data_IF_908199147361
#
_entry.id   IF_908199147361
#
_cell.length_a   1.000
_cell.length_b   1.000
_cell.length_c   1.000
_cell.angle_alpha   90.00
_cell.angle_beta   90.00
_cell.angle_gamma   90.00
#
_symmetry.space_group_name_H-M   'P 1'
#
loop_
_entity.id
_entity.type
_entity.pdbx_description
1 polymer ?
#
# COMPACT_ATOMS: atom_id res chain seq x y z
N UNK A 1 -8.75 27.92 -20.59
CA UNK A 1 -7.81 27.30 -19.84
C UNK A 1 -8.56 26.57 -18.43
N UNK A 2 -8.84 27.09 -17.59
CA UNK A 2 -9.99 27.07 -16.79
C UNK A 2 -10.25 25.54 -16.46
N UNK A 3 -11.56 25.75 -17.68
CA UNK A 3 -12.08 24.42 -18.23
C UNK A 3 -11.48 23.37 -18.97
N UNK A 4 -10.19 23.54 -19.34
CA UNK A 4 -9.56 22.23 -19.87
C UNK A 4 -8.66 21.78 -18.65
N UNK A 5 -8.19 22.19 -17.81
CA UNK A 5 -7.76 21.92 -16.30
C UNK A 5 -8.51 21.17 -15.73
N UNK A 6 -9.80 21.02 -15.32
CA UNK A 6 -10.56 20.70 -14.22
C UNK A 6 -10.80 19.11 -15.05
N UNK A 7 -10.86 19.36 -16.09
CA UNK A 7 -11.18 18.23 -17.62
C UNK A 7 -10.77 17.31 -17.61
N UNK A 8 -9.09 18.00 -17.03
CA UNK A 8 -7.41 16.61 -16.88
C UNK A 8 -8.42 16.10 -16.12
N UNK A 9 -8.31 16.26 -14.81
CA UNK A 9 -8.77 15.40 -13.51
C UNK A 9 -9.53 15.02 -13.66
N UNK A 10 -10.47 15.21 -14.13
CA UNK A 10 -12.10 14.59 -14.65
C UNK A 10 -11.47 13.06 -15.03
N UNK A 11 -11.10 13.51 -16.12
CA UNK A 11 -11.49 12.06 -17.29
C UNK A 11 -9.61 11.18 -16.19
N UNK A 12 -8.93 11.84 -15.43
CA UNK A 12 -7.53 10.70 -15.16
C UNK A 12 -8.45 10.22 -13.74
N UNK A 13 -9.31 10.85 -12.70
CA UNK A 13 -10.47 10.28 -12.26
C UNK A 13 -11.10 9.55 -12.85
N UNK A 14 -11.85 9.36 -13.75
CA UNK A 14 -12.92 8.39 -14.80
C UNK A 14 -11.76 6.95 -15.02
N UNK A 15 -10.60 7.37 -15.30
CA UNK A 15 -9.96 6.19 -15.48
C UNK A 15 -9.84 5.55 -14.35
N UNK A 16 -9.10 6.32 -13.37
CA UNK A 16 -8.75 5.24 -11.57
C UNK A 16 -10.22 4.86 -11.60
N UNK A 17 -11.33 5.14 -11.45
CA UNK A 17 -12.80 4.37 -11.16
C UNK A 17 -12.88 3.20 -12.09
N UNK A 18 -12.61 3.02 -13.45
CA UNK A 18 -12.72 2.00 -13.95
C UNK A 18 -11.55 1.05 -13.60
N UNK A 19 -10.28 1.57 -13.63
CA UNK A 19 -8.88 0.51 -12.95
C UNK A 19 -9.68 0.03 -11.50
N UNK A 20 -9.89 0.48 -10.46
CA UNK A 20 -10.74 0.25 -9.51
C UNK A 20 -11.74 -0.93 -9.86
N UNK A 21 -12.80 -0.49 -10.47
CA UNK A 21 -13.59 -1.70 -10.62
C UNK A 21 -13.22 -3.13 -11.33
N UNK A 22 -12.60 -3.08 -12.17
CA UNK A 22 -11.61 -4.12 -12.96
C UNK A 22 -10.94 -4.71 -11.89
N UNK A 23 -10.27 -4.10 -11.40
CA UNK A 23 -9.54 -4.54 -10.00
C UNK A 23 -10.33 -5.44 -8.48
N UNK A 24 -11.63 -4.40 -8.72
CA UNK A 24 -12.70 -5.56 -7.89
C UNK A 24 -12.79 -6.64 -8.86
N UNK A 25 -13.18 -6.60 -9.46
CA UNK A 25 -13.87 -7.81 -10.93
C UNK A 25 -12.81 -8.64 -10.45
N UNK A 26 -11.47 -8.57 -10.89
CA UNK A 26 -10.27 -9.73 -11.23
C UNK A 26 -10.38 -10.51 -9.52
N UNK A 27 -10.60 -9.65 -8.63
CA UNK A 27 -10.09 -10.49 -7.38
C UNK A 27 -11.64 -11.09 -7.36
N UNK A 28 -12.64 -10.84 -7.70
CA UNK A 28 -13.47 -12.09 -7.36
C UNK A 28 -13.13 -13.06 -8.63
N UNK A 29 -13.14 -12.65 -10.04
CA UNK A 29 -12.49 -14.26 -11.06
C UNK A 29 -11.35 -15.03 -9.57
N UNK A 30 -10.23 -14.38 -9.29
CA UNK A 30 -9.06 -15.15 -8.75
C UNK A 30 -9.77 -16.17 -7.40
N UNK A 31 -10.25 -15.59 -6.99
CA UNK A 31 -11.10 -16.20 -5.80
C UNK A 31 -12.70 -17.34 -6.01
N UNK A 32 -12.85 -17.01 -6.77
CA UNK A 32 -13.31 -18.31 -7.44
C UNK A 32 -12.79 -19.41 -8.46
N UNK A 33 -11.92 -19.19 -8.78
CA UNK A 33 -10.50 -20.09 -8.79
C UNK A 33 -9.93 -20.57 -8.16
N UNK A 34 -10.20 -20.30 -6.80
CA UNK A 34 -9.70 -21.01 -5.34
C UNK A 34 -8.13 -20.37 -5.22
N UNK A 35 -7.71 -18.96 -5.56
CA UNK A 35 -6.39 -18.35 -5.43
C UNK A 35 -7.20 -17.95 -4.06
N UNK A 36 -5.55 -18.03 -2.98
CA UNK A 36 -5.93 -17.80 -1.45
C UNK A 36 -6.30 -15.84 -1.24
N UNK A 37 -7.30 -15.42 -0.54
CA UNK A 37 -7.27 -13.87 -0.27
C UNK A 37 -6.05 -13.67 0.43
N UNK A 38 -5.12 -13.83 0.84
CA UNK A 38 -3.75 -13.28 1.27
C UNK A 38 -2.73 -12.93 -0.30
N UNK A 39 -2.96 -13.48 -1.12
CA UNK A 39 -2.17 -13.56 -2.16
C UNK A 39 -3.22 -12.42 -3.08
N UNK A 40 -4.20 -12.28 -2.96
CA UNK A 40 -4.77 -11.50 -4.01
C UNK A 40 -4.39 -9.84 -3.62
N UNK A 41 -5.11 -9.86 -2.38
CA UNK A 41 -4.21 -8.81 -1.49
C UNK A 41 -3.08 -8.07 -1.78
N UNK A 42 -2.02 -8.91 -1.59
CA UNK A 42 -0.64 -8.41 -1.79
C UNK A 42 -0.49 -7.97 -3.35
N UNK A 43 -1.63 -8.56 -4.21
CA UNK A 43 -1.18 -8.02 -5.90
C UNK A 43 -2.29 -7.10 -6.22
N UNK A 44 -3.28 -6.32 -5.01
CA UNK A 44 -3.85 -5.27 -5.13
C UNK A 44 -3.02 -4.07 -5.14
N UNK A 45 -2.21 -3.69 -4.23
CA UNK A 45 -1.20 -2.32 -4.22
C UNK A 45 -0.53 -1.85 -5.31
N UNK A 46 0.19 -3.19 -5.82
CA UNK A 46 0.98 -3.10 -7.16
C UNK A 46 0.06 -2.47 -8.20
N UNK A 47 -1.29 -2.58 -8.68
CA UNK A 47 -2.40 -2.19 -9.25
C UNK A 47 -2.67 -0.91 -8.97
N UNK A 48 -2.60 -0.17 -7.91
CA UNK A 48 -3.02 0.87 -7.50
C UNK A 48 -1.20 1.80 -7.31
N UNK A 49 0.07 1.58 -7.64
CA UNK A 49 1.31 2.06 -7.97
C UNK A 49 0.82 2.78 -9.09
N UNK A 50 -0.23 2.15 -10.20
CA UNK A 50 -0.40 2.76 -11.56
C UNK A 50 -1.21 4.44 -11.48
N UNK A 51 -1.99 4.29 -10.48
CA UNK A 51 -2.51 5.49 -9.75
C UNK A 51 -1.72 6.27 -9.43
N UNK A 52 -1.10 6.14 -8.19
CA UNK A 52 0.13 6.63 -7.84
C UNK A 52 0.58 7.43 -8.47
N UNK A 53 1.40 6.44 -9.78
CA UNK A 53 2.51 7.25 -10.85
C UNK A 53 2.01 8.47 -11.60
N UNK A 54 0.41 8.45 -11.45
CA UNK A 54 -0.51 9.42 -12.01
C UNK A 54 -1.01 10.77 -11.19
N UNK A 55 -0.21 10.42 -9.42
CA UNK A 55 -0.09 11.93 -8.64
C UNK A 55 0.20 13.26 -9.39
N UNK A 56 1.15 12.91 -9.81
CA UNK A 56 2.13 14.55 -9.95
C UNK A 56 1.16 14.65 -11.42
N UNK A 57 0.40 14.45 -12.02
CA UNK A 57 -0.67 15.13 -13.37
C UNK A 57 -1.40 15.30 -13.17
N UNK A 58 -2.35 15.14 -11.69
CA UNK A 58 -3.17 15.82 -11.02
C UNK A 58 -2.81 17.18 -11.10
N UNK A 59 -4.00 18.36 -11.49
CA UNK A 59 -3.67 19.92 -11.11
C UNK A 59 -3.90 20.21 -9.72
N UNK A 60 -4.77 19.35 -9.35
CA UNK A 60 -5.70 20.11 -8.18
C UNK A 60 -6.09 18.48 -7.43
N UNK A 61 -4.91 18.67 -6.12
CA UNK A 61 -4.59 16.85 -5.71
C UNK A 61 -5.85 16.32 -4.92
N UNK A 62 -7.16 17.68 -4.90
CA UNK A 62 -8.44 16.75 -3.58
C UNK A 62 -8.97 15.99 -5.10
N UNK A 63 -8.72 15.69 -6.52
CA UNK A 63 -9.50 14.58 -6.78
C UNK A 63 -8.88 13.21 -6.65
N UNK A 64 -7.68 13.07 -5.76
CA UNK A 64 -7.06 11.93 -5.50
C UNK A 64 -8.27 11.10 -4.70
N UNK A 65 -9.26 12.27 -4.11
CA UNK A 65 -9.93 11.82 -2.89
C UNK A 65 -10.88 11.04 -4.21
N UNK A 66 -11.31 11.26 -5.03
CA UNK A 66 -12.30 10.52 -5.74
C UNK A 66 -11.72 9.13 -6.01
N UNK A 67 -11.03 9.02 -5.67
CA UNK A 67 -9.72 7.47 -5.94
C UNK A 67 -10.46 6.51 -5.05
N UNK A 68 -9.96 7.46 -3.33
CA UNK A 68 -9.79 6.76 -2.26
C UNK A 68 -11.61 6.29 -1.63
N UNK A 69 -12.58 7.88 -2.40
CA UNK A 69 -13.85 7.43 -2.02
C UNK A 69 -14.50 5.91 -2.68
N UNK A 70 -13.80 5.77 -4.20
CA UNK A 70 -14.52 4.93 -5.29
C UNK A 70 -13.86 3.46 -4.31
N UNK A 71 -12.53 3.34 -3.92
CA UNK A 71 -12.08 2.27 -3.36
C UNK A 71 -13.35 2.03 -1.81
N UNK A 72 -13.30 3.21 -0.86
CA UNK A 72 -13.99 2.88 0.21
C UNK A 72 -15.26 2.48 -0.05
N UNK A 73 -16.07 3.34 -1.37
CA UNK A 73 -17.88 2.63 -1.79
C UNK A 73 -17.70 1.28 -1.73
N UNK A 74 -16.31 0.47 -2.82
CA UNK A 74 -16.70 -0.78 -2.98
C UNK A 74 -16.03 -1.51 -1.80
N UNK A 75 -15.46 -1.17 -0.92
CA UNK A 75 -15.45 -1.85 0.33
C UNK A 75 -16.64 -2.06 1.46
N UNK A 76 -17.18 -0.40 1.14
CA UNK A 76 -18.73 -0.86 1.78
C UNK A 76 -19.98 -1.80 1.38
N UNK A 77 -19.71 -1.69 -0.03
CA UNK A 77 -20.35 -2.50 -0.43
C UNK A 77 -20.31 -3.85 -0.30
N UNK A 78 -19.19 -3.77 -0.66
CA UNK A 78 -19.09 -5.58 -0.40
C UNK A 78 -19.12 -6.07 0.83
N UNK A 79 -19.03 -5.28 2.08
CA UNK A 79 -19.37 -5.31 3.42
C UNK A 79 -21.03 -5.78 3.60
N UNK A 80 -21.92 -5.10 2.88
CA UNK A 80 -23.46 -4.45 3.10
C UNK A 80 -23.94 -5.62 2.31
N UNK A 81 -23.65 -6.07 1.05
CA UNK A 81 -24.16 -6.73 -0.10
C UNK A 81 -23.77 -8.22 0.12
N UNK A 82 -25.31 -9.07 0.34
CA UNK A 82 -25.10 -10.42 -0.06
C UNK A 82 -24.76 -11.38 -1.21
N UNK A 83 -24.82 -10.54 -2.25
CA UNK A 83 -25.32 -10.84 -3.56
C UNK A 83 -23.69 -11.59 -3.65
N UNK A 84 -24.10 -12.80 -4.98
CA UNK A 84 -22.47 -13.92 -4.62
C UNK A 84 -21.59 -13.26 -5.23
N UNK A 85 -21.87 -11.80 -6.21
CA UNK A 85 -20.20 -11.05 -6.67
C UNK A 85 -19.77 -10.56 -5.19
N UNK A 86 -20.48 -9.55 -4.50
CA UNK A 86 -20.00 -8.87 -3.22
C UNK A 86 -19.37 -9.92 -2.32
N UNK A 87 -20.37 -10.92 -1.94
CA UNK A 87 -19.64 -12.14 -1.33
C UNK A 87 -18.04 -12.17 -1.44
N UNK A 88 -18.13 -12.82 -3.02
CA UNK A 88 -16.61 -13.29 -2.74
C UNK A 88 -15.96 -11.96 -3.22
N UNK A 89 -16.21 -10.97 -3.46
CA UNK A 89 -15.49 -9.80 -3.42
C UNK A 89 -15.13 -9.22 -1.64
N UNK A 90 -15.91 -9.20 -0.42
CA UNK A 90 -15.51 -9.32 0.46
C UNK A 90 -14.79 -10.36 1.06
N UNK A 91 -15.03 -11.70 0.67
CA UNK A 91 -13.57 -12.77 1.01
C UNK A 91 -12.22 -12.94 0.36
N UNK A 92 -12.50 -12.15 -0.93
CA UNK A 92 -11.17 -11.96 -1.64
C UNK A 92 -10.24 -11.08 -1.16
N UNK A 93 -11.21 -9.23 -0.49
CA UNK A 93 -10.34 -8.80 0.02
C UNK A 93 -10.38 -8.49 2.00
N UNK A 94 -11.40 -9.05 2.64
CA UNK A 94 -11.08 -9.56 4.00
C UNK A 94 -9.92 -10.51 3.83
N UNK A 95 -8.81 -10.18 4.40
CA UNK A 95 -7.80 -11.61 4.96
C UNK A 95 -8.21 -12.31 6.18
N UNK A 96 -8.64 -13.27 6.14
CA UNK A 96 -8.00 -14.37 7.25
C UNK A 96 -6.92 -14.44 7.14
N UNK A 97 -5.63 -14.25 7.47
CA UNK A 97 -4.83 -14.95 7.66
C UNK A 97 -4.88 -16.21 7.96
N UNK A 98 -4.27 -16.86 7.04
CA UNK A 98 -4.12 -18.58 7.34
C UNK A 98 -2.94 -19.15 8.75
N UNK A 99 -3.99 -19.48 9.49
CA UNK A 99 -2.53 -19.82 10.33
C UNK A 99 -1.99 -19.24 11.22
N UNK A 100 -2.66 -17.89 11.64
CA UNK A 100 -1.84 -17.71 12.75
C UNK A 100 -2.81 -18.29 14.46
N UNK A 101 -1.94 -18.96 14.75
CA UNK A 101 -2.47 -19.86 15.83
C UNK A 101 -2.26 -19.37 17.34
N UNK A 102 -1.77 -18.38 17.76
CA UNK A 102 -1.38 -16.98 18.43
C UNK A 102 -2.24 -16.42 19.10
N UNK A 103 -3.76 -16.40 19.34
CA UNK A 103 -4.67 -15.13 20.26
C UNK A 103 -3.71 -14.51 21.02
N UNK A 104 -2.67 -13.78 20.67
CA UNK A 104 -2.32 -12.56 21.48
C UNK A 104 -2.94 -11.37 21.64
N UNK A 105 -3.31 -11.12 20.14
CA UNK A 105 -4.31 -9.66 19.86
C UNK A 105 -5.61 -10.00 19.84
N UNK A 106 -6.53 -9.72 20.38
CA UNK A 106 -8.11 -9.33 20.06
C UNK A 106 -8.25 -8.57 18.84
N UNK A 107 -8.46 -9.77 17.45
CA UNK A 107 -8.92 -9.44 16.11
C UNK A 107 -10.30 -8.77 16.11
N UNK A 108 -10.19 -7.50 16.07
CA UNK A 108 -11.32 -5.51 15.40
C UNK A 108 -11.38 -6.44 14.06
N UNK A 109 -12.73 -7.24 13.75
CA UNK A 109 -12.67 -7.35 12.80
C UNK A 109 -13.43 -5.68 12.24
N UNK A 110 -12.52 -5.38 11.07
CA UNK A 110 -12.69 -3.85 10.41
C UNK A 110 -13.41 -4.70 8.97
N UNK A 111 -13.55 -3.12 8.27
CA UNK A 111 -14.13 -3.50 6.72
C UNK A 111 -13.03 -4.10 6.23
N UNK A 112 -13.06 -4.54 5.23
CA UNK A 112 -11.58 -5.03 4.24
C UNK A 112 -11.32 -3.84 3.39
N UNK A 113 -9.64 -4.28 3.31
CA UNK A 113 -9.01 -3.21 2.67
C UNK A 113 -8.96 -1.99 3.86
N UNK A 114 -9.32 -2.21 5.29
CA UNK A 114 -9.09 -0.70 5.74
C UNK A 114 -8.00 -0.01 6.42
N UNK A 115 -6.82 -1.15 5.99
CA UNK A 115 -5.68 -0.78 6.42
C UNK A 115 -4.82 -0.38 4.89
N UNK A 116 -4.94 -0.36 3.87
CA UNK A 116 -4.60 -0.35 2.88
C UNK A 116 -5.32 1.04 2.80
N UNK A 117 -6.65 1.81 2.58
CA UNK A 117 -7.50 2.83 2.43
C UNK A 117 -6.56 3.91 3.63
N UNK A 118 -6.55 3.59 4.63
CA UNK A 118 -5.84 4.50 5.84
C UNK A 118 -4.40 4.35 5.48
N UNK A 119 -3.60 3.84 4.54
CA UNK A 119 -2.25 4.00 4.40
C UNK A 119 -2.30 5.00 3.58
N UNK A 120 -2.79 4.65 2.08
CA UNK A 120 -2.84 5.39 0.86
C UNK A 120 -3.11 7.00 1.27
N UNK A 121 -4.15 7.06 2.18
CA UNK A 121 -4.92 8.32 2.59
C UNK A 121 -3.51 8.86 3.47
N UNK A 122 -2.78 8.46 4.49
CA UNK A 122 -1.87 9.09 5.34
C UNK A 122 -0.75 9.79 4.13
N UNK A 123 -0.62 8.67 2.98
CA UNK A 123 0.20 8.99 2.13
C UNK A 123 -0.37 10.22 1.08
N UNK A 124 -1.28 10.35 1.16
CA UNK A 124 -2.51 11.21 0.28
C UNK A 124 -2.27 12.63 1.14
N UNK A 125 -2.25 12.53 2.22
CA UNK A 125 -1.92 13.98 2.94
C UNK A 125 -0.60 14.73 3.15
N UNK A 126 -0.17 13.77 3.36
CA UNK A 126 1.42 13.82 3.09
C UNK A 126 1.59 14.46 1.89
N UNK A 127 1.45 13.68 0.40
CA UNK A 127 0.93 14.44 -0.64
C UNK A 127 0.55 15.59 -1.10
N UNK A 128 -0.42 16.20 -0.44
CA UNK A 128 -1.19 17.74 0.24
C UNK A 128 -0.15 18.31 0.61
N UNK A 129 0.54 18.09 1.32
CA UNK A 129 1.54 18.95 2.20
C UNK A 129 2.88 19.12 2.12
N UNK A 130 3.34 17.89 1.02
CA UNK A 130 4.83 17.85 0.81
C UNK A 130 4.63 16.71 -0.37
N UNK A 131 4.68 17.25 -1.88
CA UNK A 131 4.22 16.29 -2.60
C UNK A 131 5.05 15.06 -2.93
N UNK A 132 6.43 15.53 -2.86
CA UNK A 132 7.53 14.60 -2.90
C UNK A 132 7.74 13.21 -1.87
N UNK A 133 7.08 13.91 -0.78
CA UNK A 133 7.06 12.64 0.27
C UNK A 133 5.90 11.83 0.54
N UNK A 134 4.36 12.49 0.29
CA UNK A 134 3.35 11.59 -0.15
C UNK A 134 3.44 10.67 -1.35
N UNK A 135 4.62 11.18 -2.73
CA UNK A 135 4.42 10.24 -3.88
C UNK A 135 5.27 8.76 -3.13
N UNK A 136 6.59 9.00 -2.76
CA UNK A 136 7.38 8.57 -2.54
C UNK A 136 6.64 7.33 -1.43
N UNK A 137 6.15 7.92 -0.25
CA UNK A 137 5.59 7.03 0.40
C UNK A 137 4.23 5.98 -0.11
N UNK A 138 3.39 6.30 -0.95
CA UNK A 138 2.20 6.07 -1.74
C UNK A 138 3.10 4.89 -2.83
N UNK A 139 4.19 5.06 -3.39
CA UNK A 139 5.28 3.73 -4.11
C UNK A 139 5.23 3.04 -2.92
N UNK A 140 6.14 3.23 -2.32
CA UNK A 140 6.74 2.21 -0.99
C UNK A 140 5.61 1.57 -0.88
N UNK A 141 4.12 2.17 -0.03
CA UNK A 141 3.33 1.06 -0.09
C UNK A 141 2.52 0.18 -1.01
N UNK A 142 2.80 0.80 -2.19
CA UNK A 142 2.03 -0.48 -3.33
C UNK A 142 3.16 -0.99 -3.92
N UNK A 143 4.69 -1.04 -4.07
CA UNK A 143 5.66 -2.05 -4.37
C UNK A 143 6.27 -2.21 -3.28
N UNK A 144 7.05 -1.99 -2.51
CA UNK A 144 7.93 -2.28 -1.40
C UNK A 144 7.35 -3.34 -0.34
N UNK A 145 6.19 -2.77 0.05
CA UNK A 145 5.46 -4.18 1.17
C UNK A 145 5.13 -5.53 0.27
N UNK A 146 4.67 -5.35 -0.63
CA UNK A 146 4.37 -6.49 -1.72
C UNK A 146 5.49 -7.31 -1.82
N UNK A 147 6.32 -6.78 -2.24
CA UNK A 147 7.75 -6.97 -2.55
C UNK A 147 8.40 -7.81 -1.43
N UNK A 148 8.41 -6.86 -0.48
CA UNK A 148 8.45 -7.80 0.78
C UNK A 148 7.65 -8.90 1.20
N UNK A 149 6.92 -8.57 1.28
CA UNK A 149 5.99 -9.96 1.57
C UNK A 149 6.13 -10.99 0.37
N UNK A 150 6.49 -10.50 -1.18
CA UNK A 150 6.95 -11.96 -1.90
C UNK A 150 8.20 -12.71 -1.35
N UNK A 151 9.13 -12.23 -1.18
CA UNK A 151 10.41 -12.04 -0.91
C UNK A 151 10.09 -12.65 0.49
N UNK A 152 9.41 -12.76 1.65
CA UNK A 152 8.88 -13.88 3.09
C UNK A 152 8.78 -15.01 2.54
N UNK A 153 7.38 -14.75 1.62
CA UNK A 153 7.05 -16.33 1.36
C UNK A 153 7.61 -17.04 0.22
N UNK A 154 9.09 -16.69 -0.53
CA UNK A 154 10.12 -17.58 -0.84
C UNK A 154 10.79 -17.59 0.08
N UNK A 155 11.25 -16.82 0.61
CA UNK A 155 12.47 -16.80 1.54
C UNK A 155 12.05 -18.30 2.74
N UNK A 156 10.89 -18.68 2.58
CA UNK A 156 10.67 -19.39 4.23
C UNK A 156 10.17 -20.70 2.76
N UNK A 157 10.40 -20.66 1.50
CA UNK A 157 10.11 -22.06 1.64
C UNK A 157 11.38 -22.47 0.26
N UNK A 158 12.43 -21.25 0.56
CA UNK A 158 13.78 -21.93 0.20
C UNK A 158 15.02 -21.64 1.76
N UNK A 159 14.19 -21.83 3.07
CA UNK A 159 15.07 -22.13 3.76
C UNK A 159 15.66 -20.83 4.31
N UNK A 160 15.82 -19.85 3.97
CA UNK A 160 16.06 -18.25 4.76
C UNK A 160 16.12 -17.74 5.76
N UNK A 161 16.94 -16.97 6.68
CA UNK A 161 17.01 -16.96 8.16
C UNK A 161 15.30 -16.19 8.55
N UNK A 162 14.82 -16.38 9.50
CA UNK A 162 13.57 -16.37 9.76
C UNK A 162 13.90 -15.34 11.34
N UNK A 163 13.24 -13.81 11.37
CA UNK A 163 13.70 -13.12 12.41
C UNK A 163 12.39 -13.52 13.70
N UNK A 164 11.55 -14.31 13.40
CA UNK A 164 10.85 -14.70 14.99
C UNK A 164 10.02 -13.05 15.65
N UNK A 165 9.88 -12.13 14.67
CA UNK A 165 9.19 -11.28 15.52
C UNK A 165 7.78 -11.12 16.31
N UNK A 166 7.58 -11.10 17.47
CA UNK A 166 6.80 -11.77 18.45
C UNK A 166 5.35 -11.22 17.25
N UNK A 167 5.34 -9.87 16.90
CA UNK A 167 4.31 -9.57 16.16
C UNK A 167 3.53 -9.80 14.82
N UNK A 168 4.98 -10.42 14.32
CA UNK A 168 4.93 -11.41 13.02
C UNK A 168 5.72 -12.38 12.79
N UNK A 169 5.86 -13.47 13.29
CA UNK A 169 7.27 -14.86 12.99
C UNK A 169 7.22 -15.50 11.50
N UNK A 170 6.43 -14.99 10.57
CA UNK A 170 6.75 -14.90 9.52
C UNK A 170 7.64 -14.22 8.61
N UNK A 171 7.97 -12.97 9.34
CA UNK A 171 8.64 -12.05 8.62
C UNK A 171 10.40 -13.03 8.51
N UNK A 172 11.24 -12.40 7.63
CA UNK A 172 12.37 -12.93 7.60
C UNK A 172 13.61 -11.54 7.11
N UNK A 173 14.74 -12.21 7.05
CA UNK A 173 15.68 -10.84 6.48
C UNK A 173 15.70 -10.19 5.44
N UNK A 174 15.48 -11.67 4.40
CA UNK A 174 15.49 -11.71 3.16
C UNK A 174 14.08 -10.30 2.97
N UNK A 175 12.97 -10.42 3.46
CA UNK A 175 11.95 -9.48 2.85
C UNK A 175 12.33 -8.06 3.83
N UNK A 176 12.81 -8.17 5.17
CA UNK A 176 13.56 -6.75 5.76
C UNK A 176 14.43 -6.44 4.85
N UNK A 177 15.24 -6.78 4.52
CA UNK A 177 16.13 -6.32 3.52
C UNK A 177 15.20 -5.83 2.05
N UNK A 178 14.78 -6.07 1.03
CA UNK A 178 14.06 -6.21 0.12
C UNK A 178 13.40 -4.70 0.59
N UNK A 179 12.12 -4.83 1.65
CA UNK A 179 11.75 -3.63 1.79
C UNK A 179 12.72 -1.95 1.69
N UNK A 180 13.69 -2.42 2.54
CA UNK A 180 14.51 -1.21 2.39
C UNK A 180 15.24 -0.76 1.43
N UNK A 181 15.84 -1.65 0.30
CA UNK A 181 16.03 -1.20 -0.30
C UNK A 181 15.18 -0.71 -1.58
N UNK A 182 14.03 -1.49 -1.63
CA UNK A 182 13.08 -1.04 -2.80
C UNK A 182 12.64 0.31 -2.21
N UNK A 183 12.34 0.58 -1.10
CA UNK A 183 12.00 1.70 0.05
C UNK A 183 12.81 2.94 -0.54
N UNK A 184 14.06 2.95 0.07
CA UNK A 184 15.24 3.70 -0.28
C UNK A 184 15.29 4.33 -1.94
N UNK A 185 14.88 2.87 -3.00
CA UNK A 185 15.36 3.73 -4.05
C UNK A 185 14.01 4.30 -4.30
N UNK A 186 12.69 4.15 -3.71
CA UNK A 186 11.50 5.01 -4.22
C UNK A 186 11.44 6.29 -3.86
N UNK A 187 11.78 6.55 -2.47
CA UNK A 187 11.57 7.27 -1.69
C UNK A 187 13.41 8.52 -2.22
N UNK A 188 14.72 8.37 -2.61
CA UNK A 188 15.12 8.75 -3.66
C UNK A 188 14.56 9.74 -4.99
N UNK A 189 13.89 8.64 -5.61
CA UNK A 189 13.59 8.72 -6.81
C UNK A 189 12.47 9.73 -6.66
N UNK A 190 11.44 9.32 -5.66
CA UNK A 190 10.55 10.40 -5.37
C UNK A 190 11.39 12.04 -5.54
N UNK A 191 12.34 12.04 -4.72
CA UNK A 191 12.79 13.27 -4.36
C UNK A 191 13.33 13.99 -5.57
N UNK A 192 14.12 13.14 -6.26
CA UNK A 192 15.15 13.51 -7.55
C UNK A 192 13.80 13.55 -8.49
N UNK A 193 12.62 13.27 -8.54
CA UNK A 193 11.79 13.64 -9.40
C UNK A 193 10.85 15.03 -8.92
N UNK A 194 11.01 15.85 -8.18
CA UNK A 194 10.24 17.25 -7.41
C UNK A 194 11.19 17.95 -7.77
N UNK A 195 12.81 17.23 -7.35
CA UNK A 195 13.68 18.57 -6.92
C UNK A 195 14.97 18.45 -7.71
N UNK A 196 15.42 17.49 -8.07
CA UNK A 196 16.22 17.43 -9.56
C UNK A 196 17.77 17.53 -8.69
N UNK A 197 17.38 16.62 -7.08
CA UNK A 197 18.67 16.42 -6.24
C UNK A 197 19.29 15.42 -6.60
N UNK A 198 20.62 15.02 -6.66
CA UNK A 198 21.78 14.06 -6.67
C UNK A 198 21.23 12.95 -6.02
N UNK A 199 21.06 11.77 -6.43
CA UNK A 199 20.45 10.78 -5.80
C UNK A 199 21.12 10.14 -5.04
N UNK A 200 22.28 10.89 -4.82
CA UNK A 200 23.67 10.13 -3.10
C UNK A 200 23.65 11.01 -2.57
N UNK A 201 23.29 12.29 -2.15
CA UNK A 201 23.06 12.88 -1.05
C UNK A 201 21.85 12.46 -0.48
N UNK A 202 20.64 12.25 -0.89
CA UNK A 202 19.72 11.83 -0.35
C UNK A 202 19.31 10.00 -0.13
N UNK A 203 20.59 9.03 -0.40
CA UNK A 203 20.53 8.16 -0.01
C UNK A 203 20.63 7.97 1.30
N UNK A 204 21.34 8.43 1.97
CA UNK A 204 21.57 8.44 3.29
C UNK A 204 20.24 8.58 4.22
N UNK A 205 19.76 9.35 4.11
CA UNK A 205 18.44 9.87 4.60
C UNK A 205 17.36 8.40 4.07
N UNK A 206 16.96 8.54 2.75
CA UNK A 206 15.87 7.72 2.46
C UNK A 206 16.35 5.93 3.04
N UNK A 207 17.45 5.59 3.07
CA UNK A 207 18.21 4.69 4.36
C UNK A 207 17.49 4.51 5.75
N UNK A 208 17.82 5.28 6.13
CA UNK A 208 17.35 6.37 7.37
C UNK A 208 15.84 6.05 7.36
N UNK A 209 15.12 6.89 6.56
CA UNK A 209 13.70 6.35 6.61
C UNK A 209 13.17 5.34 6.18
N UNK A 210 13.62 4.67 5.67
CA UNK A 210 13.31 3.15 5.09
C UNK A 210 13.59 1.78 6.08
N UNK A 211 14.94 2.41 6.96
CA UNK A 211 14.69 1.26 8.16
C UNK A 211 13.68 1.67 9.24
N UNK A 212 12.86 2.74 9.15
CA UNK A 212 11.80 3.15 10.00
C UNK A 212 10.35 2.26 9.42
N UNK A 213 10.50 1.97 8.17
CA UNK A 213 9.42 1.39 7.42
C UNK A 213 9.70 0.27 8.25
N UNK A 214 10.65 -0.76 7.97
CA UNK A 214 11.02 -2.38 8.76
C UNK A 214 11.01 -2.26 9.62
N UNK A 215 11.15 -1.10 11.21
CA UNK A 215 10.72 -1.34 12.56
C UNK A 215 9.42 -1.15 12.56
N UNK A 216 8.56 -0.75 11.92
CA UNK A 216 6.84 -0.34 11.68
C UNK A 216 6.58 -1.79 11.18
N UNK A 217 6.78 -2.17 10.46
CA UNK A 217 6.91 -3.69 9.73
C UNK A 217 7.22 -4.87 11.10
N UNK A 218 8.18 -4.71 11.61
CA UNK A 218 8.03 -5.94 12.59
C UNK A 218 7.18 -5.45 13.94
N UNK A 219 7.28 -4.16 14.25
CA UNK A 219 6.73 -4.25 15.32
C UNK A 219 5.29 -4.12 15.64
N UNK A 220 4.52 -3.27 14.72
CA UNK A 220 3.07 -3.08 14.69
C UNK A 220 2.43 -4.39 14.29
N UNK A 221 1.86 -4.77 15.19
CA UNK A 221 1.13 -5.94 14.68
C UNK A 221 -0.20 -5.78 14.25
N UNK A 222 -0.06 -7.46 12.75
CA UNK A 222 -1.00 -7.37 11.72
C UNK A 222 -0.91 -6.22 10.17
N UNK A 223 -2.13 -6.07 10.47
CA UNK A 223 -2.04 -4.72 9.03
C UNK A 223 -1.83 -3.69 9.31
N UNK A 224 -2.09 -3.03 10.48
CA UNK A 224 -1.51 -1.65 11.02
C UNK A 224 -0.29 -1.41 10.59
N UNK A 225 0.86 -1.86 10.79
CA UNK A 225 2.05 -1.99 10.19
C UNK A 225 2.20 -0.86 8.77
N UNK A 226 1.29 -1.69 7.24
CA UNK A 226 0.94 -0.27 6.11
C UNK A 226 1.42 1.18 7.23
N UNK A 227 -0.31 1.49 7.91
CA UNK A 227 -0.57 2.82 7.84
C UNK A 227 0.75 3.44 9.05
N UNK A 228 1.39 2.65 9.81
CA UNK A 228 1.87 3.26 10.71
C UNK A 228 3.53 3.54 10.23
N UNK A 229 3.46 2.43 9.16
CA UNK A 229 4.93 3.05 8.27
C UNK A 229 4.52 4.23 7.59
N UNK A 230 3.32 4.21 7.28
CA UNK A 230 3.16 5.40 6.24
C UNK A 230 3.50 6.86 7.24
N UNK A 231 3.35 6.82 8.59
CA UNK A 231 3.19 7.80 9.43
C UNK A 231 4.61 7.97 10.00
N UNK A 232 5.32 6.64 9.90
CA UNK A 232 6.90 6.93 10.51
C UNK A 232 7.41 6.91 9.78
N UNK A 233 7.74 6.77 8.38
CA UNK A 233 8.56 7.19 6.96
C UNK A 233 8.75 8.45 6.80
N UNK A 234 7.12 9.22 6.81
CA UNK A 234 6.88 10.29 6.46
C UNK A 234 7.10 11.46 7.44
N UNK A 235 7.51 11.45 8.68
CA UNK A 235 7.81 11.79 9.79
C UNK A 235 9.19 11.68 10.22
N UNK A 236 10.22 10.75 9.25
CA UNK A 236 11.35 10.78 9.29
C UNK A 236 11.71 11.62 8.76
N UNK A 237 11.31 11.24 7.16
CA UNK A 237 11.58 11.85 5.96
C UNK A 237 11.11 13.90 6.08
N UNK A 238 10.51 14.05 6.87
CA UNK A 238 10.04 15.18 7.75
C UNK A 238 11.52 15.73 8.37
N UNK A 239 11.62 15.12 9.33
CA UNK A 239 12.75 15.72 10.26
C UNK A 239 14.64 15.79 9.68
N UNK A 240 14.18 15.12 8.74
CA UNK A 240 16.18 14.82 8.26
C UNK A 240 16.33 15.97 7.09
#
# INVERSE_FOLDING_TARGET
MLTNIVISDVVLSGIVVVGILQMAWFSVMLMRRGAPAAMIQQAIPPFLAIWVLMWPVYIDARWLGVGLLALLALTVLASLLKSPFWSHLNMAWDAQLPNTKDDMHPRISLLPQLHLLIAIFIAGAWFQAIPEFGFGLALCLCVAFPAAFWADYFSQRYGFLILKFPSHPEQTLAGHLVLMIVCTILLCWSLHVYHGTDWKLLFIAALIASAAASVSRALVPGRWNGPAAMVSVGFVMWAL
#
